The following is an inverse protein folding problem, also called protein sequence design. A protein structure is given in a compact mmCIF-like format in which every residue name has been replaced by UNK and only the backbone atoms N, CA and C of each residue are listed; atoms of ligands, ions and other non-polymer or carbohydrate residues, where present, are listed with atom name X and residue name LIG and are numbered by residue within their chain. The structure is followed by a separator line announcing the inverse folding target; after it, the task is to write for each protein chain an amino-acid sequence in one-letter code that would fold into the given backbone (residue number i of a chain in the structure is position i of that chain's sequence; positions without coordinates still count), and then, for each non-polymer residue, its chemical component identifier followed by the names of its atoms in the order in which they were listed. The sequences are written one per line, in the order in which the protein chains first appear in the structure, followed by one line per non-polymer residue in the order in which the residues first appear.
data_IF_239744611936
#
_entry.id   IF_239744611936
#
_cell.length_a   1.000
_cell.length_b   1.000
_cell.length_c   1.000
_cell.angle_alpha   90.00
_cell.angle_beta   90.00
_cell.angle_gamma   90.00
#
_symmetry.space_group_name_H-M   'P 1'
#
loop_
_entity.id
_entity.type
_entity.pdbx_description
1 polymer ?
#
# COMPACT_ATOMS: atom_id res chain seq x y z
N UNK A 1 28.21 10.98 -23.87
CA UNK A 1 27.39 9.74 -24.06
C UNK A 1 26.09 9.51 -22.93
N UNK A 2 24.99 10.34 -23.06
CA UNK A 2 24.14 10.13 -22.49
C UNK A 2 23.73 8.81 -22.18
N UNK A 3 23.77 8.33 -20.63
CA UNK A 3 22.74 7.34 -20.24
C UNK A 3 21.40 7.35 -20.35
N UNK A 4 20.86 7.07 -21.13
CA UNK A 4 19.32 7.15 -21.00
C UNK A 4 18.96 6.41 -19.58
N UNK A 5 18.25 7.25 -18.77
CA UNK A 5 17.47 6.59 -17.58
C UNK A 5 16.16 6.00 -18.75
N UNK A 6 16.21 4.53 -18.17
CA UNK A 6 15.73 3.67 -18.33
C UNK A 6 14.31 3.88 -17.32
N UNK A 7 12.99 4.53 -17.89
CA UNK A 7 12.65 5.01 -16.74
C UNK A 7 11.36 3.85 -16.57
N UNK A 8 11.59 3.22 -15.63
CA UNK A 8 11.47 1.76 -15.01
C UNK A 8 9.80 2.17 -14.90
N UNK A 9 8.80 1.76 -15.36
CA UNK A 9 7.50 2.07 -15.71
C UNK A 9 6.80 1.36 -14.13
N UNK A 10 5.79 1.69 -13.50
CA UNK A 10 5.27 0.95 -12.44
C UNK A 10 5.07 -0.36 -12.62
N UNK A 11 4.90 -1.30 -13.54
CA UNK A 11 4.59 -2.95 -13.99
C UNK A 11 5.59 -3.24 -13.71
N UNK A 12 6.69 -2.71 -14.42
CA UNK A 12 8.26 -3.41 -14.90
C UNK A 12 9.13 -3.61 -13.32
N UNK A 13 8.47 -2.56 -12.60
CA UNK A 13 8.93 -2.56 -11.12
C UNK A 13 7.83 -3.79 -10.02
N UNK A 14 7.11 -3.76 -10.24
CA UNK A 14 5.74 -5.08 -9.37
C UNK A 14 6.70 -6.32 -10.27
N UNK A 15 6.63 -6.39 -11.22
CA UNK A 15 6.81 -7.90 -12.29
C UNK A 15 7.92 -8.18 -11.83
N UNK A 16 9.28 -7.59 -12.01
CA UNK A 16 10.46 -7.91 -12.06
C UNK A 16 10.99 -9.11 -11.17
N UNK A 17 10.18 -9.68 -9.96
CA UNK A 17 10.57 -10.95 -9.26
C UNK A 17 9.57 -11.83 -9.91
N UNK A 18 8.72 -11.79 -10.06
CA UNK A 18 7.37 -12.50 -10.73
C UNK A 18 7.48 -13.65 -11.87
N UNK A 19 7.73 -14.60 -11.19
CA UNK A 19 7.28 -15.80 -12.63
C UNK A 19 6.01 -15.72 -13.28
N UNK A 20 6.12 -15.36 -14.45
CA UNK A 20 4.58 -14.38 -15.34
C UNK A 20 3.99 -15.97 -15.52
N UNK A 21 4.46 -17.32 -15.87
CA UNK A 21 4.01 -18.36 -16.37
C UNK A 21 3.72 -19.18 -15.20
N UNK A 22 3.53 -18.58 -14.09
CA UNK A 22 3.21 -19.73 -12.99
C UNK A 22 1.89 -19.00 -12.42
N UNK A 23 1.21 -20.44 -11.20
CA UNK A 23 0.19 -19.63 -10.88
C UNK A 23 0.22 -18.59 -9.71
N UNK A 24 -0.77 -17.25 -9.60
CA UNK A 24 -0.62 -16.27 -9.12
C UNK A 24 -1.81 -15.51 -8.36
N UNK A 25 -1.78 -14.88 -7.30
CA UNK A 25 -3.22 -13.91 -6.72
C UNK A 25 -2.90 -12.62 -7.05
N UNK A 26 -4.34 -11.85 -7.21
CA UNK A 26 -3.80 -10.51 -7.55
C UNK A 26 -5.03 -9.89 -6.33
N UNK A 27 -4.85 -9.36 -5.56
CA UNK A 27 -5.97 -8.67 -4.49
C UNK A 27 -5.71 -7.26 -4.89
N UNK A 28 -7.55 -7.25 -4.96
CA UNK A 28 -7.86 -5.76 -5.63
C UNK A 28 -7.50 -5.62 -6.61
N UNK A 29 -7.62 -5.51 -8.05
CA UNK A 29 -6.52 -4.99 -9.03
C UNK A 29 -8.01 -3.95 -9.34
N UNK A 30 -9.09 -3.77 -8.82
CA UNK A 30 -10.44 -3.41 -9.10
C UNK A 30 -10.05 -3.11 -10.97
N UNK A 31 -10.19 -1.69 -11.38
CA UNK A 31 -10.05 -1.48 -12.78
C UNK A 31 -8.62 -1.24 -13.64
N UNK A 32 -7.37 -1.66 -12.84
CA UNK A 32 -6.03 -1.07 -13.04
C UNK A 32 -5.07 -2.54 -12.84
N UNK A 33 -5.26 -3.60 -13.48
CA UNK A 33 -4.76 -4.86 -13.18
C UNK A 33 -3.32 -4.57 -13.42
N UNK A 34 -2.05 -5.19 -12.41
CA UNK A 34 -0.84 -5.78 -13.05
C UNK A 34 -0.21 -6.58 -13.84
N UNK A 35 -1.11 -7.71 -13.07
CA UNK A 35 -0.74 -9.08 -13.74
C UNK A 35 -2.49 -9.30 -14.35
N UNK A 36 -2.62 -8.70 -15.61
CA UNK A 36 -4.19 -9.37 -16.13
C UNK A 36 -3.69 -9.86 -17.09
N UNK A 37 -4.99 -11.21 -16.60
CA UNK A 37 -5.22 -12.39 -17.30
C UNK A 37 -5.36 -12.36 -19.01
N UNK A 38 -5.74 -11.35 -19.60
CA UNK A 38 -5.61 -10.56 -20.49
C UNK A 38 -4.15 -10.87 -21.57
N UNK A 39 -3.22 -10.73 -20.79
CA UNK A 39 -1.98 -10.45 -21.26
C UNK A 39 -1.16 -12.00 -21.21
N UNK A 40 -1.82 -12.84 -20.83
CA UNK A 40 -1.24 -14.59 -20.62
C UNK A 40 -1.25 -14.77 -19.09
N UNK A 41 -1.55 -14.01 -18.01
CA UNK A 41 -0.92 -14.49 -16.35
C UNK A 41 -2.01 -15.16 -16.19
N UNK A 42 -1.44 -15.93 -15.12
CA UNK A 42 -2.12 -17.31 -14.81
C UNK A 42 -2.25 -16.91 -13.53
N UNK A 43 -2.91 -16.17 -13.22
CA UNK A 43 -3.64 -15.28 -11.51
C UNK A 43 -5.29 -15.44 -11.70
N UNK A 44 -5.27 -16.02 -10.52
CA UNK A 44 -6.44 -15.44 -9.72
C UNK A 44 -6.89 -13.83 -8.84
N UNK A 45 -7.77 -13.65 -9.04
CA UNK A 45 -8.48 -12.38 -8.62
C UNK A 45 -9.37 -12.27 -7.61
N UNK A 46 -9.08 -11.42 -6.49
CA UNK A 46 -9.57 -11.48 -5.35
C UNK A 46 -10.10 -9.67 -5.15
N UNK A 47 -10.91 -10.05 -5.23
CA UNK A 47 -12.11 -8.48 -5.17
C UNK A 47 -12.97 -8.83 -4.17
N UNK A 48 -13.64 -6.81 -4.11
CA UNK A 48 -14.56 -6.97 -2.98
C UNK A 48 -15.75 -7.05 -3.02
N UNK A 49 -16.25 -7.09 -4.90
CA UNK A 49 -17.10 -7.50 -5.41
C UNK A 49 -16.73 -8.16 -6.78
N UNK A 50 -17.63 -8.75 -7.54
CA UNK A 50 -17.46 -9.54 -8.61
C UNK A 50 -17.38 -8.55 -9.88
N UNK A 51 -17.30 -8.75 -11.09
CA UNK A 51 -17.29 -8.29 -11.95
C UNK A 51 -18.22 -7.25 -12.56
N UNK A 52 -19.54 -7.90 -11.93
CA UNK A 52 -20.60 -7.34 -12.61
C UNK A 52 -20.67 -5.91 -11.47
N UNK A 53 -20.60 -6.11 -10.51
CA UNK A 53 -20.47 -5.24 -9.65
C UNK A 53 -19.56 -4.20 -9.55
N UNK A 54 -18.24 -4.68 -10.01
CA UNK A 54 -17.20 -3.54 -10.28
C UNK A 54 -17.44 -2.82 -11.14
N UNK A 55 -18.02 -3.15 -12.52
CA UNK A 55 -18.62 -2.11 -13.61
C UNK A 55 -19.55 -1.29 -13.14
N UNK A 56 -20.65 -1.72 -12.24
CA UNK A 56 -21.83 -1.10 -11.91
C UNK A 56 -21.51 0.29 -10.99
N UNK A 57 -20.20 -0.19 -10.26
CA UNK A 57 -19.34 1.21 -9.34
C UNK A 57 -18.39 2.29 -10.02
N UNK A 58 -18.25 1.63 -11.31
CA UNK A 58 -17.43 2.55 -11.61
C UNK A 58 -18.37 2.68 -13.18
N UNK A 59 -19.62 2.56 -13.35
CA UNK A 59 -20.13 3.32 -14.36
C UNK A 59 -20.37 4.84 -14.05
N UNK A 60 -20.20 5.36 -14.89
CA UNK A 60 -20.76 7.02 -15.18
C UNK A 60 -19.34 7.87 -14.62
N UNK A 61 -17.90 6.70 -14.15
CA UNK A 61 -16.84 7.70 -13.81
C UNK A 61 -15.76 7.56 -15.35
N UNK A 62 -14.85 8.18 -15.08
CA UNK A 62 -13.80 8.31 -16.34
C UNK A 62 -13.04 7.28 -16.29
N UNK A 63 -13.49 5.93 -15.71
CA UNK A 63 -12.35 4.64 -15.76
C UNK A 63 -13.05 3.63 -17.31
N UNK A 64 -12.23 3.34 -17.29
CA UNK A 64 -12.25 2.06 -18.78
C UNK A 64 -12.38 0.46 -18.08
N UNK A 65 -13.52 0.62 -17.67
CA UNK A 65 -14.48 -0.74 -17.32
C UNK A 65 -14.07 -1.74 -17.91
N UNK A 66 -13.71 -2.09 -19.69
CA UNK A 66 -13.33 -2.91 -20.04
C UNK A 66 -11.82 -3.38 -19.58
N UNK A 67 -11.97 -2.90 -18.52
CA UNK A 67 -10.10 -3.06 -17.81
C UNK A 67 -10.22 -4.31 -16.54
N UNK A 68 -11.60 -4.28 -16.12
CA UNK A 68 -11.87 -4.69 -15.19
C UNK A 68 -12.00 -6.51 -15.70
N UNK A 69 -11.11 -7.36 -14.84
CA UNK A 69 -10.65 -8.43 -14.96
C UNK A 69 -12.29 -9.28 -14.50
N UNK A 70 -12.16 -10.81 -14.75
CA UNK A 70 -13.47 -11.89 -14.11
C UNK A 70 -12.54 -11.91 -12.57
N UNK A 71 -13.26 -11.97 -11.68
CA UNK A 71 -13.42 -11.66 -10.15
C UNK A 71 -13.83 -13.62 -10.13
N UNK A 72 -12.26 -14.17 -9.30
CA UNK A 72 -12.53 -15.76 -8.92
C UNK A 72 -12.80 -15.72 -7.53
N UNK A 73 -12.62 -15.02 -6.51
CA UNK A 73 -12.97 -14.65 -5.09
C UNK A 73 -13.42 -13.41 -4.76
N UNK A 74 -14.44 -13.63 -3.98
CA UNK A 74 -15.28 -12.03 -3.51
C UNK A 74 -15.03 -12.18 -2.08
N UNK A 75 -13.86 -11.35 -1.75
CA UNK A 75 -13.65 -10.85 0.03
C UNK A 75 -14.93 -9.94 0.45
N UNK A 76 -15.87 -10.64 1.12
CA UNK A 76 -16.49 -10.11 2.23
C UNK A 76 -16.25 -9.57 3.91
N UNK A 77 -15.05 -9.01 3.86
CA UNK A 77 -13.59 -8.72 4.81
C UNK A 77 -14.46 -7.32 5.47
N UNK A 78 -15.57 -7.98 6.95
CA UNK A 78 -16.44 -6.71 7.75
C UNK A 78 -14.82 -6.22 9.25
N UNK A 79 -14.98 -4.98 9.44
CA UNK A 79 -15.27 -3.99 9.43
C UNK A 79 -14.72 -3.01 10.43
N UNK A 80 -13.87 -1.59 9.64
CA UNK A 80 -13.09 -0.63 10.48
C UNK A 80 -13.94 0.77 9.81
N UNK A 81 -15.40 0.29 9.24
CA UNK A 81 -15.94 1.44 8.75
C UNK A 81 -16.18 2.65 9.61
N UNK A 82 -16.70 2.55 10.91
CA UNK A 82 -16.33 3.25 11.89
C UNK A 82 -15.45 4.39 12.29
N UNK A 83 -14.19 3.60 12.26
CA UNK A 83 -13.00 4.85 12.50
C UNK A 83 -13.08 5.48 11.24
N UNK A 84 -13.03 4.96 10.26
CA UNK A 84 -12.45 5.22 8.89
C UNK A 84 -13.81 7.12 8.49
N UNK A 85 -14.87 6.89 8.78
CA UNK A 85 -15.66 7.78 8.77
C UNK A 85 -15.91 8.90 9.85
N UNK A 86 -15.08 8.66 10.85
CA UNK A 86 -15.02 9.42 12.20
C UNK A 86 -13.49 10.38 11.90
N UNK A 87 -12.62 9.76 11.30
CA UNK A 87 -11.08 10.31 11.54
C UNK A 87 -10.36 10.38 9.57
N UNK A 88 -11.05 10.21 8.89
CA UNK A 88 -10.56 10.32 7.40
C UNK A 88 -10.30 12.16 6.92
N UNK A 89 -9.65 12.67 6.84
CA UNK A 89 -9.35 13.91 6.52
C UNK A 89 -8.70 14.29 5.49
N UNK A 90 -9.48 15.89 4.65
CA UNK A 90 -8.89 16.61 3.71
C UNK A 90 -7.52 17.59 3.87
N UNK A 91 -7.20 17.68 3.33
CA UNK A 91 -6.07 18.97 3.17
C UNK A 91 -6.60 19.94 2.14
N UNK A 92 -7.36 21.35 2.87
CA UNK A 92 -7.61 21.97 1.72
C UNK A 92 -8.68 21.15 0.38
N UNK A 93 -9.57 20.98 1.00
CA UNK A 93 -10.60 20.03 0.14
C UNK A 93 -10.36 18.53 -0.48
N UNK A 94 -8.99 18.52 -0.64
CA UNK A 94 -8.83 17.21 -1.63
C UNK A 94 -8.20 16.34 -0.69
N UNK A 95 -7.41 15.44 -0.54
CA UNK A 95 -7.19 14.17 -0.28
C UNK A 95 -6.08 14.64 -0.02
N UNK A 96 -5.71 13.97 1.58
CA UNK A 96 -4.56 14.66 2.62
C UNK A 96 -3.08 13.74 2.16
N UNK A 97 -2.94 12.82 1.19
CA UNK A 97 -1.58 11.49 1.23
C UNK A 97 -0.68 11.88 0.43
N UNK A 98 -0.36 13.61 0.49
CA UNK A 98 0.93 14.29 0.07
C UNK A 98 1.46 15.09 1.39
N UNK A 99 2.52 14.61 1.79
CA UNK A 99 2.97 15.51 2.96
C UNK A 99 3.66 16.70 2.99
N UNK A 100 3.80 17.32 1.30
CA UNK A 100 4.23 18.28 1.32
C UNK A 100 3.14 19.47 0.95
N UNK A 101 1.80 18.83 1.12
CA UNK A 101 0.73 19.68 1.49
C UNK A 101 0.27 20.00 2.77
N UNK A 102 0.83 21.52 3.38
CA UNK A 102 0.48 22.41 3.95
C UNK A 102 -1.01 23.01 4.00
N UNK A 103 -1.52 23.23 4.77
CA UNK A 103 -2.98 23.83 4.87
C UNK A 103 -4.19 23.40 5.77
N UNK A 104 -5.10 23.53 6.06
CA UNK A 104 -6.43 23.77 7.49
C UNK A 104 -7.00 21.94 6.86
N UNK A 105 -6.98 21.36 7.89
CA UNK A 105 -7.42 20.17 7.81
C UNK A 105 -8.64 19.74 8.32
N UNK A 106 -9.22 19.69 7.95
CA UNK A 106 -11.02 19.49 7.75
C UNK A 106 -11.58 17.84 7.90
N UNK A 107 -12.11 17.50 8.59
CA UNK A 107 -13.09 15.96 8.68
C UNK A 107 -13.86 16.17 7.02
N UNK A 108 -13.69 14.62 6.47
CA UNK A 108 -14.17 14.35 5.21
C UNK A 108 -15.92 14.25 5.08
N UNK A 109 -16.46 13.59 6.40
CA UNK A 109 -17.73 13.42 6.64
C UNK A 109 -17.92 14.10 8.14
N UNK A 110 -19.31 13.79 8.66
CA UNK A 110 -19.63 14.89 9.64
C UNK A 110 -19.62 13.88 10.72
N UNK A 111 -20.00 13.60 12.08
CA UNK A 111 -19.43 12.51 13.26
C UNK A 111 -20.25 11.53 13.02
N UNK A 112 -21.79 11.86 12.71
CA UNK A 112 -22.82 10.75 12.01
C UNK A 112 -22.91 9.80 11.29
N UNK A 113 -22.01 9.70 10.66
CA UNK A 113 -21.63 9.48 9.27
C UNK A 113 -21.46 7.88 9.66
N UNK A 114 -20.45 8.31 10.56
CA UNK A 114 -19.86 6.88 11.22
C UNK A 114 -20.71 5.52 11.77
N UNK A 115 -22.06 6.13 12.65
CA UNK A 115 -22.86 5.41 13.11
C UNK A 115 -24.17 5.19 11.73
N UNK A 116 -24.34 6.05 10.86
CA UNK A 116 -25.10 5.57 9.84
C UNK A 116 -24.28 4.61 8.54
N UNK A 117 -23.62 4.77 8.40
CA UNK A 117 -22.50 3.77 7.83
C UNK A 117 -21.98 2.10 8.44
N UNK A 118 -22.19 2.44 9.91
CA UNK A 118 -21.76 1.43 10.84
C UNK A 118 -22.73 0.31 10.27
N UNK A 119 -24.05 1.00 10.83
CA UNK A 119 -25.53 0.33 10.46
C UNK A 119 -25.43 -0.69 9.48
N UNK A 120 -25.57 0.70 8.05
CA UNK A 120 -25.40 0.23 6.38
C UNK A 120 -24.32 -1.42 6.46
N UNK A 121 -23.26 -0.84 6.61
CA UNK A 121 -22.24 -2.40 6.87
C UNK A 121 -23.03 -3.67 7.39
N UNK A 122 -22.92 -3.15 8.52
CA UNK A 122 -23.83 -4.45 9.59
C UNK A 122 -25.04 -4.87 9.65
N UNK A 123 -26.14 -3.99 9.19
CA UNK A 123 -27.29 -4.75 8.97
C UNK A 123 -27.89 -4.95 7.51
N UNK A 124 -26.98 -4.02 6.36
CA UNK A 124 -27.63 -4.49 5.54
C UNK A 124 -26.36 -5.36 4.42
N UNK A 125 -25.18 -5.78 5.20
CA UNK A 125 -24.41 -6.58 4.43
C UNK A 125 -23.66 -5.84 3.80
N UNK A 126 -24.18 -4.32 3.55
CA UNK A 126 -23.29 -3.80 2.24
C UNK A 126 -21.79 -3.41 2.51
N UNK A 127 -21.25 -3.68 1.55
CA UNK A 127 -19.66 -3.13 1.49
C UNK A 127 -19.72 -1.85 1.19
N UNK A 128 -18.64 -1.14 2.68
CA UNK A 128 -18.54 -0.10 2.69
C UNK A 128 -16.92 0.46 2.34
N UNK A 129 -16.46 0.76 1.07
CA UNK A 129 -15.14 1.28 0.57
C UNK A 129 -14.42 2.09 1.90
N UNK A 130 -13.92 1.33 2.75
CA UNK A 130 -13.15 2.02 4.34
C UNK A 130 -11.75 1.89 4.76
N UNK A 131 -10.80 0.82 3.86
CA UNK A 131 -9.50 0.48 3.28
C UNK A 131 -8.85 1.65 3.65
N UNK A 132 -8.64 1.34 5.39
CA UNK A 132 -6.85 2.15 5.37
C UNK A 132 -6.56 1.33 6.67
N UNK A 133 -4.99 0.58 5.72
CA UNK A 133 -4.35 0.31 6.50
C UNK A 133 -2.67 1.22 5.84
N UNK A 134 -2.57 2.58 6.31
CA UNK A 134 -1.49 3.44 5.87
C UNK A 134 -0.30 2.68 6.54
N UNK A 135 0.33 2.22 5.81
CA UNK A 135 1.83 2.14 6.16
C UNK A 135 2.84 2.99 5.79
N UNK A 136 3.59 4.00 6.40
CA UNK A 136 4.67 4.47 6.03
C UNK A 136 6.21 2.80 5.83
N UNK A 137 6.95 3.21 4.56
CA UNK A 137 7.32 1.78 4.36
C UNK A 137 8.14 1.22 5.46
N UNK A 138 8.96 1.68 6.19
CA UNK A 138 9.85 1.18 7.15
C UNK A 138 8.84 0.63 8.58
N UNK A 139 7.65 0.93 8.34
CA UNK A 139 6.58 0.01 9.41
C UNK A 139 6.42 -1.15 8.68
N UNK A 140 5.61 -0.78 7.62
CA UNK A 140 5.25 -2.34 6.71
C UNK A 140 6.79 -3.10 6.99
N UNK A 141 7.54 -3.15 6.81
CA UNK A 141 9.27 -3.65 6.72
C UNK A 141 9.48 -3.98 8.17
N UNK A 142 9.17 -3.35 9.37
CA UNK A 142 9.39 -4.07 10.39
C UNK A 142 7.77 -5.17 10.59
N UNK A 143 7.13 -4.99 10.32
CA UNK A 143 5.89 -6.02 10.58
C UNK A 143 6.23 -7.33 10.02
N UNK A 144 6.86 -6.91 8.73
CA UNK A 144 6.68 -7.77 7.92
C UNK A 144 7.98 -8.79 8.59
N UNK A 145 9.30 -8.07 9.04
CA UNK A 145 10.24 -8.87 10.03
C UNK A 145 9.73 -9.32 11.01
N UNK A 146 8.77 -8.75 11.90
CA UNK A 146 7.94 -9.67 13.57
C UNK A 146 7.65 -10.51 12.89
N UNK A 147 6.82 -10.14 12.07
CA UNK A 147 6.29 -11.83 11.35
C UNK A 147 6.64 -13.11 11.29
N UNK A 148 8.02 -12.39 10.68
CA UNK A 148 8.89 -14.09 10.44
C UNK A 148 9.62 -14.60 11.24
N UNK A 149 10.08 -13.34 12.24
CA UNK A 149 10.51 -13.78 13.61
C UNK A 149 9.71 -14.53 14.71
N UNK A 150 8.48 -14.04 14.45
CA UNK A 150 7.55 -14.94 15.04
C UNK A 150 6.85 -16.68 14.23
N UNK A 151 7.41 -16.70 13.32
CA UNK A 151 7.09 -18.15 12.37
C UNK A 151 5.51 -17.78 11.90
N UNK A 152 4.99 -16.77 11.94
CA UNK A 152 3.66 -16.58 11.76
C UNK A 152 3.63 -16.85 9.68
N UNK A 153 4.79 -16.27 9.45
CA UNK A 153 5.12 -16.27 7.83
C UNK A 153 6.81 -16.83 7.65
N UNK A 154 6.58 -17.52 6.75
CA UNK A 154 7.99 -18.05 5.91
C UNK A 154 8.41 -16.87 4.95
N UNK A 155 8.28 -15.48 4.88
CA UNK A 155 8.34 -14.94 3.81
C UNK A 155 9.16 -13.49 4.06
N UNK A 156 10.42 -13.25 3.49
CA UNK A 156 11.53 -11.93 4.44
C UNK A 156 11.19 -11.38 2.73
N UNK A 157 11.73 -9.83 3.10
CA UNK A 157 11.90 -8.96 2.12
C UNK A 157 12.83 -9.77 1.06
N UNK A 158 12.92 -9.52 -0.47
CA UNK A 158 13.71 -9.91 -1.21
C UNK A 158 14.24 -8.41 -1.63
N UNK A 159 13.16 -7.53 -2.08
CA UNK A 159 13.56 -6.33 -2.96
C UNK A 159 12.65 -4.96 -2.21
N UNK A 160 13.03 -3.84 -1.95
CA UNK A 160 12.63 -3.31 -1.76
C UNK A 160 12.42 -1.72 -2.31
N UNK A 161 11.46 -1.21 -3.01
CA UNK A 161 11.86 0.20 -3.61
C UNK A 161 10.75 1.28 -2.59
N UNK A 162 11.22 2.77 -2.76
CA UNK A 162 10.73 3.28 -1.31
C UNK A 162 9.49 4.14 -2.10
N UNK A 163 9.19 5.14 -1.20
CA UNK A 163 7.59 5.70 -2.12
C UNK A 163 7.98 6.47 -3.18
N UNK A 164 6.99 6.20 -3.98
CA UNK A 164 6.98 7.38 -5.45
C UNK A 164 5.67 7.87 -5.47
N UNK A 165 5.36 8.29 -5.26
CA UNK A 165 4.07 9.72 -4.54
C UNK A 165 3.20 8.86 -3.32
N UNK A 166 2.04 7.73 -3.60
CA UNK A 166 1.33 7.58 -2.20
C UNK A 166 1.60 6.05 -2.35
N UNK A 167 2.81 5.66 -2.97
CA UNK A 167 2.70 4.01 -3.16
C UNK A 167 4.13 3.82 -2.39
N UNK A 168 4.31 2.51 -2.00
CA UNK A 168 5.80 2.17 -1.87
C UNK A 168 5.67 0.22 -2.41
N UNK A 169 6.80 -0.38 -2.87
CA UNK A 169 6.83 -1.62 -3.82
C UNK A 169 7.59 -2.57 -3.01
N UNK A 170 7.50 -3.73 -2.50
CA UNK A 170 8.01 -4.67 -1.65
C UNK A 170 7.73 -6.07 -2.23
N UNK A 171 8.63 -6.41 -2.30
CA UNK A 171 8.67 -8.03 -3.07
C UNK A 171 9.16 -8.97 -1.75
N UNK A 172 7.73 -10.30 -1.40
CA UNK A 172 8.46 -10.84 -0.27
C UNK A 172 8.75 -12.25 -1.14
N UNK A 173 9.70 -13.04 -0.62
CA UNK A 173 10.18 -14.42 -1.08
C UNK A 173 10.68 -15.02 0.17
N UNK A 174 10.59 -16.39 -0.17
CA UNK A 174 11.18 -17.57 0.90
C UNK A 174 12.99 -16.99 1.55
N UNK A 175 13.10 -16.62 0.09
CA UNK A 175 14.99 -16.52 -0.34
C UNK A 175 14.98 -15.29 -0.22
N UNK A 176 14.38 -13.95 0.68
CA UNK A 176 14.89 -13.27 1.06
C UNK A 176 16.01 -13.05 1.93
N UNK A 177 16.50 -11.77 1.89
CA UNK A 177 17.72 -11.45 2.60
C UNK A 177 16.78 -11.13 4.01
N UNK A 178 15.86 -10.38 3.88
CA UNK A 178 15.33 -9.59 4.83
C UNK A 178 15.19 -8.22 4.74
N UNK A 179 14.95 -7.46 5.86
CA UNK A 179 15.60 -5.81 5.71
C UNK A 179 16.45 -5.70 6.33
N UNK A 180 17.82 -5.08 5.33
CA UNK A 180 19.54 -5.13 5.92
C UNK A 180 19.41 -3.74 7.29
N UNK A 181 18.17 -3.50 8.14
CA UNK A 181 18.40 -2.46 8.84
C UNK A 181 18.06 -3.37 10.30
N UNK A 182 18.52 -2.98 11.47
CA UNK A 182 18.23 -3.34 13.14
C UNK A 182 17.22 -2.46 12.89
N UNK A 183 16.41 -2.92 13.97
CA UNK A 183 14.99 -2.02 14.45
C UNK A 183 15.27 -1.07 15.02
N UNK A 184 16.27 -0.69 15.18
CA UNK A 184 16.49 1.06 15.95
C UNK A 184 16.82 1.75 14.44
N UNK A 185 17.30 1.39 13.76
CA UNK A 185 17.39 2.27 12.22
C UNK A 185 16.77 2.26 11.49
N UNK A 186 15.26 1.07 11.77
CA UNK A 186 14.29 1.15 11.15
C UNK A 186 12.86 2.02 11.86
N UNK A 187 13.38 2.24 12.83
CA UNK A 187 12.14 3.11 13.75
C UNK A 187 12.63 4.41 13.36
N UNK A 188 14.24 4.67 13.20
CA UNK A 188 14.93 6.23 12.67
C UNK A 188 14.12 6.09 11.66
N UNK A 189 13.43 5.80 10.44
CA UNK A 189 13.57 5.70 8.82
C UNK A 189 12.17 6.22 9.10
N UNK A 190 11.37 5.31 9.85
CA UNK A 190 10.37 5.82 10.58
C UNK A 190 9.57 7.17 10.85
N UNK A 191 10.14 7.55 11.41
CA UNK A 191 10.70 8.95 12.13
C UNK A 191 10.46 10.53 10.76
N UNK A 192 11.36 9.51 10.02
CA UNK A 192 12.10 10.40 8.83
C UNK A 192 10.42 9.94 7.86
N UNK A 193 9.93 9.19 7.64
CA UNK A 193 9.24 9.35 6.88
C UNK A 193 7.61 9.90 7.25
N UNK A 194 7.42 9.70 8.49
CA UNK A 194 6.19 10.75 9.22
C UNK A 194 6.62 12.20 8.88
N UNK A 195 7.88 12.75 9.14
CA UNK A 195 7.79 14.10 9.40
C UNK A 195 8.07 14.54 7.75
N UNK A 196 8.34 13.60 6.56
CA UNK A 196 8.12 13.85 5.58
C UNK A 196 9.77 14.45 4.86
N UNK A 197 10.92 13.85 5.78
CA UNK A 197 12.03 14.25 5.45
C UNK A 197 12.83 12.73 5.03
N UNK A 198 11.85 11.60 4.78
CA UNK A 198 12.49 10.31 3.91
C UNK A 198 13.37 10.74 2.64
N UNK A 199 14.20 11.02 2.32
CA UNK A 199 14.87 11.06 1.30
C UNK A 199 15.22 9.99 0.12
N UNK A 200 14.74 10.55 -1.42
CA UNK A 200 15.06 8.84 -2.42
C UNK A 200 16.59 8.94 -2.67
N UNK A 201 17.02 8.82 -1.86
CA UNK A 201 18.63 8.73 -1.98
C UNK A 201 19.19 8.03 -0.77
N UNK A 202 19.98 7.50 -0.79
CA UNK A 202 20.98 6.14 0.11
C UNK A 202 21.63 7.28 1.02
N UNK A 203 21.06 8.54 1.86
CA UNK A 203 21.86 9.79 2.47
C UNK A 203 23.23 8.84 3.17
N UNK A 204 24.30 10.05 2.76
CA UNK A 204 25.29 9.77 3.15
C UNK A 204 25.45 10.15 4.42
N UNK A 205 24.28 10.82 5.22
CA UNK A 205 23.67 11.09 6.84
C UNK A 205 24.02 9.67 7.80
N UNK A 206 24.01 8.58 7.52
CA UNK A 206 24.05 7.34 8.30
C UNK A 206 25.56 7.03 8.51
N UNK A 207 26.03 7.56 7.58
CA UNK A 207 27.57 7.64 7.46
C UNK A 207 27.90 8.45 8.49
N UNK A 208 27.29 9.54 8.38
CA UNK A 208 27.58 10.56 9.31
C UNK A 208 27.15 10.62 11.13
N UNK A 209 26.44 10.43 11.08
CA UNK A 209 25.42 9.81 12.26
C UNK A 209 26.14 8.54 12.76
N UNK A 210 26.73 7.25 12.76
CA UNK A 210 27.62 6.44 12.84
C UNK A 210 28.73 7.15 13.16
N UNK A 211 29.52 8.02 12.56
CA UNK A 211 30.69 9.06 12.89
C UNK A 211 31.03 9.58 14.03
N UNK A 212 29.27 10.15 14.40
CA UNK A 212 29.50 11.41 15.50
C UNK A 212 29.05 10.78 16.44
N UNK A 213 29.04 9.21 16.97
CA UNK A 213 28.79 8.59 18.20
C UNK A 213 27.76 9.50 18.88
N UNK A 214 26.96 9.87 18.63
CA UNK A 214 25.17 10.02 19.45
C UNK A 214 24.98 9.24 20.05
N UNK A 215 25.66 8.76 21.98
CA UNK A 215 24.67 7.89 22.07
C UNK A 215 23.09 8.69 22.66
N UNK A 216 22.44 8.23 22.42
CA UNK A 216 20.81 8.05 22.54
C UNK A 216 20.15 7.82 23.53
N UNK A 217 20.64 7.97 24.64
CA UNK A 217 19.65 7.78 26.15
C UNK A 217 19.66 6.17 26.39
N UNK A 218 19.60 5.85 27.40
CA UNK A 218 19.25 4.89 28.72
C UNK A 218 18.04 4.42 28.31
#
# INVERSE_FOLDING_TARGET
MAIAKCNVNRQSRILKHINADGPGIEIGPCHSPVAPKRKGFNVEIIDHLDREGLIKKYSGQRINTDNIEEVDHVWHGQTYVAEYYLNVVRCEGEDAWDSRKAGSLAFSHPPDAGQINYSRAKEAGEWLDVHAWCFVPHAFRLLIQDLYDLGLIQLKELSFHPTVGCEFYMTLSREGEGMPLNRMSALQEMELEITGQSAGKPSNRLKKLIKKGLRVFS
#
